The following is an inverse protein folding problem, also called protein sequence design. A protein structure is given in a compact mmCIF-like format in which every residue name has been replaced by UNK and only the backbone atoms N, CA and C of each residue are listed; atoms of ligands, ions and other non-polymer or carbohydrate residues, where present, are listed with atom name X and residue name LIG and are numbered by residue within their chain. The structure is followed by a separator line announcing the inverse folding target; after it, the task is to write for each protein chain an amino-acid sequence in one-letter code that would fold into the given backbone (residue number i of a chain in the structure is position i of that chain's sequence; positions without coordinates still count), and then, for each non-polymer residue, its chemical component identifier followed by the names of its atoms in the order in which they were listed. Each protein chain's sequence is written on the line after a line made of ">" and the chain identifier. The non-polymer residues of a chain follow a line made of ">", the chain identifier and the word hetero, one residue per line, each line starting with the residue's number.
data_IF_791251328666
#
_entry.id   IF_791251328666
#
_cell.length_a   1.000
_cell.length_b   1.000
_cell.length_c   1.000
_cell.angle_alpha   90.00
_cell.angle_beta   90.00
_cell.angle_gamma   90.00
#
_symmetry.space_group_name_H-M   'P 1'
#
loop_
_entity.id
_entity.type
_entity.pdbx_description
1 polymer ?
#
# COMPACT_ATOMS: atom_id res chain seq x y z
N UNK A 1 -38.02 45.86 18.97
CA UNK A 1 -38.25 44.33 19.49
C UNK A 1 -36.84 44.04 18.99
N UNK A 2 -36.56 43.10 19.42
CA UNK A 2 -35.56 42.12 19.12
C UNK A 2 -34.34 41.99 18.36
N UNK A 3 -33.63 42.45 18.82
CA UNK A 3 -32.27 41.71 18.63
C UNK A 3 -32.44 39.65 18.49
N UNK A 4 -31.73 39.33 17.60
CA UNK A 4 -31.39 38.39 17.74
C UNK A 4 -29.77 37.57 17.08
N UNK A 5 -28.98 38.38 17.48
CA UNK A 5 -27.63 37.39 17.47
C UNK A 5 -26.83 36.41 17.75
N UNK A 6 -27.41 35.32 16.87
CA UNK A 6 -27.24 33.85 17.70
C UNK A 6 -25.94 33.72 18.04
N UNK A 7 -25.46 32.77 18.82
CA UNK A 7 -24.08 32.54 19.11
C UNK A 7 -23.16 32.05 18.05
N UNK A 8 -22.57 32.84 17.55
CA UNK A 8 -21.58 32.13 17.06
C UNK A 8 -20.69 31.22 17.72
N UNK A 9 -20.95 29.71 16.94
CA UNK A 9 -20.08 28.77 17.34
C UNK A 9 -18.60 28.75 17.33
N UNK A 10 -18.05 29.45 19.11
CA UNK A 10 -16.59 29.03 19.07
C UNK A 10 -16.12 27.49 18.65
N UNK A 11 -15.47 26.98 17.66
CA UNK A 11 -14.48 26.41 17.34
C UNK A 11 -13.03 26.70 18.24
N UNK A 12 -13.77 26.24 19.76
CA UNK A 12 -12.58 25.75 20.31
C UNK A 12 -11.40 25.16 19.85
N UNK A 13 -10.25 25.83 19.23
CA UNK A 13 -8.98 25.17 18.63
C UNK A 13 -8.62 24.14 20.13
N UNK A 14 -9.24 23.36 20.40
CA UNK A 14 -8.50 22.71 21.01
C UNK A 14 -6.98 22.46 20.91
N UNK A 15 -6.11 22.39 21.48
CA UNK A 15 -4.64 22.70 21.58
C UNK A 15 -4.88 20.62 21.69
N UNK A 16 -4.63 19.82 20.82
CA UNK A 16 -4.70 18.13 20.70
C UNK A 16 -3.06 18.27 20.71
N UNK A 17 -3.05 17.35 22.29
CA UNK A 17 -1.97 16.93 22.71
C UNK A 17 -0.66 16.20 21.48
N UNK A 18 0.76 17.05 21.67
CA UNK A 18 1.35 16.41 20.45
C UNK A 18 2.18 15.02 20.93
N UNK A 19 2.45 14.12 20.46
CA UNK A 19 2.86 13.04 20.17
C UNK A 19 4.04 12.92 19.31
N UNK A 20 5.18 12.34 19.97
CA UNK A 20 6.57 12.29 19.65
C UNK A 20 6.48 10.59 18.91
N UNK A 21 6.70 10.67 17.30
CA UNK A 21 7.18 8.87 17.02
C UNK A 21 8.57 9.07 17.13
N UNK A 22 9.71 7.59 17.61
CA UNK A 22 10.57 7.51 17.47
C UNK A 22 11.00 6.53 16.52
N UNK A 23 11.75 7.01 15.38
CA UNK A 23 11.95 6.08 14.28
C UNK A 23 12.59 5.72 13.60
N UNK A 24 13.58 4.26 13.81
CA UNK A 24 14.55 3.87 13.50
C UNK A 24 15.29 3.40 14.77
N UNK A 25 16.12 2.67 14.63
CA UNK A 25 17.11 2.07 15.44
C UNK A 25 18.05 3.25 15.99
N UNK A 26 18.59 4.06 15.45
CA UNK A 26 18.79 5.26 15.63
C UNK A 26 17.83 6.20 15.47
N UNK A 27 17.12 6.31 16.90
CA UNK A 27 15.63 6.77 16.85
C UNK A 27 15.85 8.57 16.59
N UNK A 28 14.82 8.96 15.31
CA UNK A 28 14.57 10.49 15.34
C UNK A 28 13.16 10.42 15.05
N UNK A 29 13.10 11.73 16.17
CA UNK A 29 11.54 11.94 16.62
C UNK A 29 10.70 12.79 15.19
N UNK A 30 9.44 12.32 15.32
CA UNK A 30 8.24 13.29 14.16
C UNK A 30 7.39 13.50 15.18
N UNK A 31 7.03 15.00 15.22
CA UNK A 31 6.15 15.31 16.05
C UNK A 31 4.81 15.52 15.15
N UNK A 32 3.31 15.06 16.07
CA UNK A 32 2.19 14.50 15.67
C UNK A 32 1.38 14.95 16.36
N UNK A 33 -0.09 15.86 15.78
CA UNK A 33 -1.26 15.86 16.93
C UNK A 33 -2.41 14.50 17.20
N UNK A 34 -1.75 14.44 18.53
CA UNK A 34 -2.67 13.04 18.93
C UNK A 34 -4.24 12.65 18.18
N UNK A 35 -4.88 13.54 17.87
CA UNK A 35 -5.97 13.45 17.60
C UNK A 35 -5.91 12.52 15.77
N UNK A 36 -5.25 13.50 15.21
CA UNK A 36 -4.74 12.74 13.76
C UNK A 36 -4.50 11.47 13.91
N UNK A 37 -3.68 11.02 14.67
CA UNK A 37 -3.22 9.53 14.59
C UNK A 37 -3.93 8.49 15.02
N UNK A 38 -4.91 9.07 16.25
CA UNK A 38 -6.07 8.32 16.83
C UNK A 38 -7.62 8.26 15.71
N UNK A 39 -7.85 9.34 14.62
CA UNK A 39 -8.70 9.50 13.81
C UNK A 39 -9.15 8.35 12.84
N UNK A 40 -7.96 7.80 12.57
CA UNK A 40 -7.90 6.66 11.21
C UNK A 40 -7.08 5.46 11.85
N UNK A 41 -6.11 5.44 12.84
CA UNK A 41 -5.63 3.71 13.40
C UNK A 41 -6.18 3.35 14.33
N UNK A 42 -6.75 2.59 14.21
CA UNK A 42 -6.82 1.76 15.54
C UNK A 42 -5.78 1.37 16.55
N UNK A 43 -4.37 0.97 16.19
CA UNK A 43 -2.94 0.56 16.68
C UNK A 43 -3.18 2.44 17.41
N UNK A 44 -3.00 3.19 16.79
CA UNK A 44 -2.84 4.54 17.78
C UNK A 44 -3.64 4.72 18.49
N UNK A 45 -4.98 4.61 18.59
CA UNK A 45 -6.32 4.74 19.24
C UNK A 45 -5.68 3.73 21.04
N UNK A 46 -5.24 2.37 20.69
CA UNK A 46 -5.18 1.87 21.60
C UNK A 46 -3.72 1.99 22.80
N UNK A 47 -2.83 2.36 21.70
CA UNK A 47 -1.20 2.85 22.26
C UNK A 47 -1.22 3.98 22.56
N UNK A 48 -2.08 4.86 22.45
CA UNK A 48 -2.09 6.47 23.15
C UNK A 48 -2.81 6.17 24.29
N UNK A 49 -3.78 5.61 24.98
CA UNK A 49 -4.45 5.23 25.65
C UNK A 49 -3.29 5.15 27.06
N UNK A 50 -4.06 6.14 27.98
CA UNK A 50 -3.44 6.77 29.31
C UNK A 50 -2.97 5.53 30.24
N UNK A 51 -3.40 4.72 30.02
CA UNK A 51 -2.95 3.36 31.25
C UNK A 51 -1.50 2.44 30.51
N UNK A 52 -1.36 3.18 29.13
CA UNK A 52 0.19 2.06 28.71
C UNK A 52 1.09 3.76 28.73
N UNK A 53 2.47 3.11 28.71
CA UNK A 53 3.51 3.61 28.95
C UNK A 53 3.82 4.81 28.08
N UNK A 54 3.30 4.59 26.61
CA UNK A 54 2.68 5.70 25.28
C UNK A 54 2.29 6.67 25.57
N UNK A 55 0.72 6.32 25.82
CA UNK A 55 -0.15 7.08 26.24
C UNK A 55 -0.03 7.98 27.03
N UNK A 56 0.90 7.76 28.65
CA UNK A 56 1.57 8.60 29.77
C UNK A 56 2.43 9.54 29.02
N UNK A 57 3.62 9.29 28.14
CA UNK A 57 4.66 9.80 28.13
C UNK A 57 4.16 10.77 26.73
N UNK A 58 3.84 10.28 25.78
CA UNK A 58 3.26 11.10 24.58
C UNK A 58 4.39 10.52 23.87
N UNK A 59 5.14 9.71 23.89
CA UNK A 59 6.32 8.91 23.12
C UNK A 59 5.81 7.38 22.45
N UNK A 60 5.98 7.34 21.43
CA UNK A 60 5.53 5.75 20.38
C UNK A 60 6.84 5.33 20.06
N UNK A 61 7.34 4.37 20.26
CA UNK A 61 9.09 3.79 19.66
C UNK A 61 8.47 3.12 18.41
N UNK A 62 9.07 3.15 17.15
CA UNK A 62 8.92 2.79 16.11
C UNK A 62 10.65 2.00 15.72
N UNK A 63 11.30 1.51 16.33
CA UNK A 63 12.32 0.87 16.12
C UNK A 63 12.87 0.36 14.22
N UNK A 64 11.88 -0.81 14.52
CA UNK A 64 11.99 -1.18 12.58
C UNK A 64 11.55 -0.24 10.81
N UNK A 65 10.81 0.82 12.06
CA UNK A 65 10.12 1.23 11.00
C UNK A 65 11.15 2.28 10.04
N UNK A 66 11.08 2.55 8.65
CA UNK A 66 12.06 3.58 7.85
C UNK A 66 11.73 4.75 8.40
N UNK A 67 11.96 5.84 8.57
CA UNK A 67 12.12 6.99 8.23
C UNK A 67 10.98 7.81 7.37
N UNK A 68 11.43 7.59 6.49
CA UNK A 68 10.43 8.05 4.94
C UNK A 68 9.52 7.87 4.91
N UNK A 69 9.36 6.17 5.29
CA UNK A 69 7.68 5.40 5.18
C UNK A 69 7.04 6.49 6.64
N UNK A 70 7.01 6.71 7.80
CA UNK A 70 6.25 7.17 8.81
C UNK A 70 6.31 8.82 8.47
N UNK A 71 7.53 9.51 7.70
CA UNK A 71 7.14 10.85 6.91
C UNK A 71 6.26 10.88 6.38
N UNK A 72 6.15 10.02 5.41
CA UNK A 72 4.78 9.80 4.09
C UNK A 72 3.84 9.66 5.00
N UNK A 73 3.43 9.15 5.73
CA UNK A 73 1.93 8.78 6.40
C UNK A 73 1.62 10.38 7.23
N UNK A 74 2.71 10.47 7.85
CA UNK A 74 2.48 11.73 8.76
C UNK A 74 2.12 12.82 7.85
N UNK A 75 3.13 13.16 6.75
CA UNK A 75 2.42 14.01 5.80
C UNK A 75 0.62 13.35 5.12
N UNK A 76 0.72 12.56 4.71
CA UNK A 76 -0.87 11.93 4.31
C UNK A 76 -1.90 12.39 5.49
N UNK A 77 -2.01 11.67 6.99
CA UNK A 77 -2.57 12.73 8.05
C UNK A 77 -2.77 14.05 7.89
N UNK A 78 -1.79 15.28 7.55
CA UNK A 78 -2.34 16.46 7.06
C UNK A 78 -2.97 16.59 5.91
N UNK A 79 -2.65 15.94 5.01
CA UNK A 79 -3.44 16.63 3.47
C UNK A 79 -3.99 15.52 3.02
N UNK A 80 -4.35 14.61 3.52
CA UNK A 80 -5.01 13.50 3.22
C UNK A 80 -4.68 12.86 2.03
N UNK A 81 -4.32 13.10 1.05
CA UNK A 81 -3.31 12.41 0.03
C UNK A 81 -2.10 12.30 0.03
N UNK A 82 -1.18 11.58 -0.69
CA UNK A 82 -0.48 11.30 -0.76
C UNK A 82 0.48 12.28 -2.01
N UNK A 83 1.22 13.18 -1.47
CA UNK A 83 1.74 14.06 -2.72
C UNK A 83 2.60 13.97 -3.59
N UNK A 84 3.66 12.95 -3.29
CA UNK A 84 4.90 12.45 -3.73
C UNK A 84 4.51 11.30 -4.93
N UNK A 85 4.92 11.99 -6.07
CA UNK A 85 4.98 11.04 -7.21
C UNK A 85 6.83 11.12 -7.62
N UNK A 86 7.17 9.62 -7.16
CA UNK A 86 8.60 9.28 -7.33
C UNK A 86 9.20 8.90 -9.28
N UNK A 87 8.39 10.21 -9.78
CA UNK A 87 9.43 10.31 -11.49
C UNK A 87 10.58 10.61 -10.73
N UNK A 88 11.44 9.91 -11.83
CA UNK A 88 13.20 10.69 -11.00
C UNK A 88 13.14 12.18 -11.68
N UNK A 89 14.85 12.25 -12.18
CA UNK A 89 14.97 13.43 -13.17
C UNK A 89 14.76 12.99 -14.63
N UNK A 90 14.59 12.05 -15.15
CA UNK A 90 14.32 11.68 -16.59
C UNK A 90 12.98 10.96 -16.24
N UNK A 91 12.18 11.43 -16.02
CA UNK A 91 10.87 11.06 -16.08
C UNK A 91 10.02 10.12 -16.10
N UNK A 92 10.69 9.21 -15.65
CA UNK A 92 10.41 7.66 -15.70
C UNK A 92 10.11 7.47 -13.73
N UNK A 93 9.41 5.93 -13.56
CA UNK A 93 8.66 5.95 -12.35
C UNK A 93 10.24 5.12 -11.88
N UNK A 94 10.84 5.50 -11.49
CA UNK A 94 11.89 4.77 -10.14
C UNK A 94 11.67 3.08 -9.80
N UNK A 95 12.48 2.36 -9.91
CA UNK A 95 11.98 0.84 -8.95
C UNK A 95 11.97 1.16 -7.34
N UNK A 96 12.10 2.50 -7.01
CA UNK A 96 12.21 2.87 -5.84
C UNK A 96 10.75 3.03 -5.08
N UNK A 97 10.13 3.19 -6.60
CA UNK A 97 8.73 3.51 -6.36
C UNK A 97 7.59 2.57 -5.27
N UNK A 98 7.59 1.32 -6.10
CA UNK A 98 7.03 0.27 -6.18
C UNK A 98 7.36 -0.31 -4.74
N UNK A 99 8.85 -0.21 -4.34
CA UNK A 99 9.10 -0.66 -2.95
C UNK A 99 8.19 0.49 -1.87
N UNK A 100 8.44 1.51 -2.58
CA UNK A 100 7.82 2.53 -1.17
C UNK A 100 6.39 2.45 -0.65
N UNK A 101 5.54 1.82 -1.82
CA UNK A 101 4.37 1.74 -1.92
C UNK A 101 3.78 0.86 -1.22
N UNK A 102 4.79 -0.42 -1.61
CA UNK A 102 4.34 -1.72 -0.88
C UNK A 102 4.89 -1.75 0.78
N UNK A 103 6.02 -1.06 0.95
CA UNK A 103 6.29 -0.13 2.32
C UNK A 103 5.18 0.64 3.03
N UNK A 104 4.52 1.68 2.32
CA UNK A 104 3.60 2.06 2.77
C UNK A 104 2.26 1.10 3.49
N UNK A 105 1.80 0.68 2.31
CA UNK A 105 1.13 -0.39 2.49
C UNK A 105 1.44 -1.56 3.72
N UNK A 106 2.18 -1.75 4.14
CA UNK A 106 2.83 -2.58 5.23
C UNK A 106 2.22 -2.08 6.46
N UNK A 107 3.27 -1.03 6.88
CA UNK A 107 2.95 -0.01 7.94
C UNK A 107 1.74 0.34 7.92
N UNK A 108 1.00 0.58 6.87
CA UNK A 108 -0.38 0.82 7.33
C UNK A 108 -1.33 -0.77 7.72
N UNK A 109 -0.96 -1.45 7.34
CA UNK A 109 -1.21 -2.66 8.20
C UNK A 109 -0.81 -3.25 9.44
N UNK A 110 0.31 -2.31 9.84
CA UNK A 110 1.39 -2.82 10.80
C UNK A 110 0.23 -1.99 11.90
N UNK A 111 0.01 -0.45 11.66
CA UNK A 111 -0.70 0.59 12.38
C UNK A 111 -2.16 0.16 12.06
N UNK A 112 -2.43 -1.02 11.78
CA UNK A 112 -4.36 -0.91 11.29
C UNK A 112 -4.68 0.22 10.88
N UNK A 113 -4.47 0.81 10.14
CA UNK A 113 -4.99 2.08 9.25
C UNK A 113 -5.46 1.92 7.90
N UNK A 114 -6.62 1.21 7.73
CA UNK A 114 -7.46 1.35 6.50
C UNK A 114 -7.54 2.31 5.51
N UNK A 115 -7.68 3.53 6.27
CA UNK A 115 -8.10 4.38 5.48
C UNK A 115 -6.46 4.63 4.75
N UNK A 116 -5.26 4.81 5.53
CA UNK A 116 -3.80 5.08 5.22
C UNK A 116 -4.03 3.69 3.82
N UNK A 117 -3.91 2.91 3.78
CA UNK A 117 -3.42 1.59 3.23
C UNK A 117 -4.62 1.70 1.89
N UNK A 118 -5.71 1.95 2.06
CA UNK A 118 -7.04 2.72 1.23
C UNK A 118 -6.06 3.67 -0.44
N UNK A 119 -5.50 4.19 0.46
CA UNK A 119 -4.88 5.61 -0.41
C UNK A 119 -3.75 5.29 -1.10
N UNK A 120 -2.92 4.13 -0.64
CA UNK A 120 -2.01 3.76 -0.95
C UNK A 120 -2.26 2.53 -2.21
N UNK A 121 -3.48 2.14 -1.96
CA UNK A 121 -3.96 1.37 -3.15
C UNK A 121 -4.70 1.81 -4.57
N UNK A 122 -4.66 3.40 -4.05
CA UNK A 122 -4.97 4.09 -4.81
C UNK A 122 -4.21 4.72 -5.90
N UNK A 123 -3.18 5.38 -4.93
CA UNK A 123 -1.46 5.32 -5.71
C UNK A 123 -0.93 4.55 -6.40
N UNK A 124 -1.03 2.70 -6.02
CA UNK A 124 -0.42 1.75 -6.95
C UNK A 124 -2.03 2.01 -7.87
N UNK A 125 -2.86 2.01 -7.93
CA UNK A 125 -3.75 2.49 -9.16
C UNK A 125 -3.64 3.31 -10.64
N UNK A 126 -3.23 4.72 -9.43
CA UNK A 126 -3.15 5.68 -10.51
C UNK A 126 -1.67 5.45 -11.18
N UNK A 127 -0.55 4.63 -10.86
CA UNK A 127 0.54 4.19 -11.37
C UNK A 127 0.25 3.47 -12.38
N UNK A 128 -0.30 2.42 -12.30
CA UNK A 128 -0.68 1.68 -13.27
C UNK A 128 -1.32 2.13 -14.20
N UNK A 129 -2.53 2.97 -14.42
CA UNK A 129 -3.26 3.77 -15.35
C UNK A 129 -2.11 4.70 -16.15
N UNK A 130 -1.89 5.47 -15.46
CA UNK A 130 -0.41 6.88 -15.99
C UNK A 130 1.00 6.14 -16.43
N UNK A 131 1.13 4.80 -16.30
CA UNK A 131 2.90 4.35 -16.55
C UNK A 131 2.26 3.03 -17.34
N UNK A 132 2.91 2.86 -18.02
CA UNK A 132 3.49 1.52 -18.99
C UNK A 132 3.97 0.66 -17.85
N UNK A 133 4.29 0.74 -16.89
CA UNK A 133 4.89 -0.17 -15.64
C UNK A 133 3.91 -1.16 -14.80
N UNK A 134 4.67 -1.87 -14.40
CA UNK A 134 4.03 -3.09 -13.47
C UNK A 134 5.21 -3.70 -12.40
N UNK A 135 4.72 -3.42 -11.22
CA UNK A 135 5.78 -4.30 -10.48
C UNK A 135 6.67 -5.52 -10.62
N UNK A 136 7.56 -5.41 -10.24
CA UNK A 136 8.33 -6.45 -11.32
C UNK A 136 8.84 -7.62 -9.87
N UNK A 137 9.47 -8.99 -10.34
CA UNK A 137 9.94 -9.75 -9.35
C UNK A 137 10.07 -9.12 -7.78
N UNK A 138 10.84 -8.15 -7.56
CA UNK A 138 11.69 -7.81 -6.65
C UNK A 138 10.59 -7.34 -5.76
N UNK A 139 9.72 -6.63 -6.54
CA UNK A 139 8.44 -5.83 -5.63
C UNK A 139 7.60 -6.79 -5.26
N UNK A 140 6.96 -7.84 -6.57
CA UNK A 140 5.87 -9.15 -5.76
C UNK A 140 6.65 -9.89 -4.69
N UNK A 141 8.38 -10.48 -4.74
CA UNK A 141 9.06 -10.79 -3.54
C UNK A 141 8.55 -10.12 -2.65
N UNK A 142 8.60 -8.79 -2.23
CA UNK A 142 8.56 -8.15 -1.15
C UNK A 142 6.96 -7.98 -1.15
N UNK A 143 5.69 -8.00 -1.50
CA UNK A 143 4.39 -7.44 -1.52
C UNK A 143 4.02 -8.88 -0.66
N UNK A 144 4.36 -10.26 -1.05
CA UNK A 144 4.16 -11.83 -0.65
C UNK A 144 4.80 -11.81 0.62
N UNK A 145 6.39 -11.43 0.77
CA UNK A 145 6.80 -11.67 1.98
C UNK A 145 6.14 -11.17 3.26
N UNK A 146 5.66 -9.60 3.09
CA UNK A 146 5.36 -8.46 3.57
C UNK A 146 4.04 -8.59 4.34
N UNK A 147 3.47 -8.93 3.26
CA UNK A 147 1.51 -9.65 3.20
C UNK A 147 0.70 -10.44 3.83
N UNK A 148 -0.15 -11.13 4.65
CA UNK A 148 -0.74 -12.03 4.47
C UNK A 148 -1.38 -12.31 3.32
N UNK A 149 -1.92 -13.66 3.20
CA UNK A 149 -2.56 -14.00 1.84
C UNK A 149 -4.53 -13.45 1.92
N UNK A 150 -4.38 -13.46 0.48
CA UNK A 150 -5.36 -12.59 0.26
C UNK A 150 -5.90 -11.34 0.55
N UNK A 151 -4.17 -10.25 1.20
CA UNK A 151 -4.18 -8.66 1.00
C UNK A 151 -4.88 -8.47 0.18
N UNK A 152 -5.18 -6.90 -0.15
CA UNK A 152 -5.60 -6.09 -0.85
C UNK A 152 -5.09 -5.93 -1.91
N UNK A 153 -3.85 -5.60 -1.54
CA UNK A 153 -2.60 -5.50 -2.54
C UNK A 153 -1.56 -6.65 -3.08
N UNK A 154 -1.97 -8.06 -2.59
CA UNK A 154 -1.24 -8.87 -3.47
C UNK A 154 -2.31 -9.55 -4.50
N UNK A 155 -3.75 -9.09 -4.66
CA UNK A 155 -5.26 -9.28 -4.87
C UNK A 155 -4.97 -7.86 -6.22
N UNK A 156 -4.66 -6.74 -6.09
CA UNK A 156 -4.58 -5.65 -6.72
C UNK A 156 -3.30 -6.07 -7.64
N UNK A 157 -1.96 -6.49 -7.32
CA UNK A 157 -0.89 -6.80 -8.46
C UNK A 157 -1.13 -8.16 -8.86
N UNK A 158 -1.90 -8.85 -8.75
CA UNK A 158 -2.20 -10.25 -9.45
C UNK A 158 -3.49 -9.18 -10.64
N UNK A 159 -4.09 -9.09 -9.83
CA UNK A 159 -5.59 -8.23 -11.16
C UNK A 159 -4.64 -7.80 -12.05
N UNK A 160 -3.69 -6.77 -11.72
CA UNK A 160 -2.65 -5.79 -12.75
C UNK A 160 -1.95 -6.79 -13.88
N UNK A 161 -1.27 -7.54 -13.57
CA UNK A 161 -0.94 -8.81 -14.04
C UNK A 161 -1.55 -9.68 -15.34
N UNK A 162 -2.74 -10.10 -14.55
CA UNK A 162 -3.52 -10.59 -15.17
C UNK A 162 -4.42 -9.81 -16.79
N UNK A 163 -4.43 -8.30 -16.17
CA UNK A 163 -4.70 -7.50 -17.33
C UNK A 163 -3.92 -7.42 -18.31
N UNK A 164 -2.45 -7.10 -17.85
CA UNK A 164 -1.60 -6.22 -18.72
C UNK A 164 -0.19 -7.27 -18.93
N UNK A 165 0.07 -8.11 -18.63
CA UNK A 165 1.04 -9.24 -18.53
C UNK A 165 1.16 -9.31 -19.73
N UNK A 166 2.53 -9.38 -20.59
CA UNK A 166 3.07 -9.65 -21.70
C UNK A 166 3.89 -11.04 -21.55
N UNK A 167 4.19 -10.97 -22.44
CA UNK A 167 5.59 -12.76 -22.90
C UNK A 167 6.27 -12.69 -21.80
N UNK A 168 7.18 -11.14 -22.73
CA UNK A 168 8.18 -10.61 -22.26
C UNK A 168 8.56 -10.35 -20.45
N UNK A 169 7.25 -10.24 -19.92
CA UNK A 169 7.36 -9.80 -18.36
C UNK A 169 8.25 -11.16 -17.34
N UNK A 170 7.84 -12.21 -18.15
CA UNK A 170 8.94 -13.57 -17.98
C UNK A 170 9.83 -13.52 -18.03
N UNK A 171 11.00 -13.06 -17.93
CA UNK A 171 12.43 -13.18 -18.60
C UNK A 171 12.83 -14.44 -17.56
N UNK A 172 13.53 -14.99 -18.24
CA UNK A 172 14.59 -16.25 -18.24
C UNK A 172 15.59 -16.32 -16.75
N UNK A 173 14.91 -16.64 -15.55
CA UNK A 173 15.82 -15.71 -14.27
C UNK A 173 15.37 -15.71 -13.44
N UNK A 174 13.61 -15.16 -13.54
CA UNK A 174 12.84 -14.14 -12.26
C UNK A 174 12.60 -15.48 -11.60
N UNK A 175 12.62 -15.41 -10.46
CA UNK A 175 12.08 -16.05 -9.20
C UNK A 175 10.88 -15.52 -8.70
N UNK A 176 10.15 -15.72 -9.24
CA UNK A 176 8.64 -15.28 -8.54
C UNK A 176 7.71 -16.23 -7.42
N UNK A 177 7.31 -15.89 -6.66
CA UNK A 177 6.70 -16.61 -5.49
C UNK A 177 5.79 -17.21 -6.35
N UNK A 178 6.02 -19.16 -5.17
CA UNK A 178 4.76 -20.05 -5.82
C UNK A 178 3.11 -19.23 -5.48
N UNK A 179 3.63 -18.60 -4.65
CA UNK A 179 1.81 -18.17 -3.98
C UNK A 179 1.35 -16.91 -5.42
N UNK A 180 2.22 -16.51 -5.76
CA UNK A 180 1.74 -15.16 -6.69
C UNK A 180 1.94 -15.70 -8.08
N UNK A 181 1.85 -17.04 -8.22
CA UNK A 181 1.97 -17.84 -9.70
C UNK A 181 0.85 -18.71 -9.68
N UNK A 182 0.32 -19.24 -8.60
CA UNK A 182 -0.59 -19.33 -8.55
C UNK A 182 -1.83 -18.68 -8.35
N UNK A 183 -1.30 -17.66 -7.77
CA UNK A 183 -2.81 -16.43 -7.48
C UNK A 183 -2.97 -16.42 -9.17
N UNK A 184 -1.71 -15.55 -9.84
CA UNK A 184 -1.93 -15.00 -11.10
C UNK A 184 -2.96 -16.01 -11.89
N UNK A 185 -2.31 -17.69 -12.07
CA UNK A 185 -2.80 -18.63 -12.81
C UNK A 185 -4.26 -18.95 -12.74
N UNK A 186 -5.13 -18.69 -11.18
CA UNK A 186 -6.22 -18.65 -10.52
C UNK A 186 -7.20 -17.65 -11.37
N UNK A 187 -6.58 -15.96 -11.30
CA UNK A 187 -6.93 -15.00 -12.04
C UNK A 187 -7.36 -15.02 -13.82
N UNK A 188 -6.34 -15.27 -14.04
CA UNK A 188 -6.13 -15.83 -15.33
C UNK A 188 -7.22 -16.72 -15.99
N UNK A 189 -7.47 -17.79 -15.62
CA UNK A 189 -8.20 -18.88 -15.56
C UNK A 189 -10.01 -18.12 -15.39
N UNK A 190 -9.65 -17.00 -14.62
CA UNK A 190 -11.05 -16.33 -13.76
C UNK A 190 -11.60 -15.53 -15.04
N UNK A 191 -10.49 -15.02 -15.87
CA UNK A 191 -10.48 -14.15 -16.91
C UNK A 191 -10.60 -14.46 -18.29
N UNK A 192 -10.42 -15.79 -18.38
CA UNK A 192 -10.49 -16.34 -19.49
C UNK A 192 -12.25 -16.87 -20.04
N UNK A 193 -13.11 -17.29 -18.50
CA UNK A 193 -14.12 -17.08 -18.61
C UNK A 193 -14.32 -18.96 -19.05
N UNK A 194 -15.95 -19.32 -20.00
CA UNK A 194 -16.10 -20.81 -19.94
C UNK A 194 -14.84 -21.41 -20.96
N UNK A 195 -14.59 -22.78 -20.19
CA UNK A 195 -13.87 -23.61 -21.00
C UNK A 195 -14.22 -23.93 -22.42
N UNK A 196 -13.34 -23.99 -23.47
CA UNK A 196 -13.65 -23.98 -24.65
C UNK A 196 -13.44 -26.01 -24.84
N UNK A 197 -14.20 -26.62 -24.81
CA UNK A 197 -14.11 -27.89 -25.28
C UNK A 197 -13.21 -28.36 -26.49
N UNK A 198 -13.43 -27.20 -27.61
CA UNK A 198 -12.89 -27.82 -29.02
C UNK A 198 -11.29 -27.23 -29.08
N UNK A 199 -11.13 -26.52 -28.18
CA UNK A 199 -9.16 -26.27 -28.61
C UNK A 199 -8.16 -27.36 -29.15
N UNK A 200 -8.44 -27.78 -28.27
CA UNK A 200 -7.21 -29.56 -28.82
C UNK A 200 -7.46 -30.09 -30.04
N UNK A 201 -9.03 -30.03 -30.40
CA UNK A 201 -9.72 -31.16 -31.59
C UNK A 201 -8.59 -30.03 -32.86
N UNK A 202 -8.65 -28.32 -32.84
CA UNK A 202 -7.82 -28.02 -33.71
C UNK A 202 -6.89 -27.75 -33.76
N UNK A 203 -5.85 -27.68 -32.47
CA UNK A 203 -4.03 -27.40 -32.77
C UNK A 203 -3.69 -29.02 -32.53
N UNK A 204 -4.36 -30.35 -32.66
CA UNK A 204 -3.76 -31.70 -32.25
C UNK A 204 -2.44 -31.56 -33.22
N UNK A 205 -2.22 -31.08 -34.37
CA UNK A 205 -1.06 -31.36 -35.80
C UNK A 205 -0.50 -30.48 -34.95
N UNK A 206 0.12 -29.54 -34.42
CA UNK A 206 0.92 -28.87 -33.55
C UNK A 206 1.43 -29.31 -32.68
N UNK A 207 1.09 -30.60 -32.04
CA UNK A 207 1.88 -31.39 -31.21
C UNK A 207 2.58 -32.37 -31.46
N UNK A 208 1.95 -33.28 -33.24
CA UNK A 208 2.57 -34.61 -33.56
C UNK A 208 3.52 -34.22 -33.76
N UNK A 209 4.61 -35.31 -33.50
CA UNK A 209 5.80 -35.43 -33.92
C UNK A 209 5.37 -36.04 -35.22
N UNK A 210 5.96 -35.45 -36.52
CA UNK A 210 5.98 -36.02 -37.53
C UNK A 210 7.38 -37.04 -37.95
N UNK A 211 7.34 -38.40 -38.71
CA UNK A 211 8.34 -38.90 -38.85
C UNK A 211 9.14 -38.72 -40.53
#
# INVERSE_FOLDING_TARGET
>A
MVDADGPAVKHERSSSRIISLNVGKSPKAITVQEDKLRQTSSFFRAALDKHWKEGATGEVALPEDRLEIVMAYVEWLHRSTLVERSVDEGGEYSDAMWLKLIRMYVFGDKIQDTKFMNEVLMRVLENLDESNTCPHEVDIRLAYKSTRPGSSLRRLFVAAWAAGAKDHWFEAGDEYPEEFMRDLAMQLIRNRGKASRSYWVKQKDTWLEHE
#
